data_IF_620281023312
#
_entry.id   IF_620281023312
#
_cell.length_a   1.000
_cell.length_b   1.000
_cell.length_c   1.000
_cell.angle_alpha   90.00
_cell.angle_beta   90.00
_cell.angle_gamma   90.00
#
_symmetry.space_group_name_H-M   'P 1'
#
loop_
_entity.id
_entity.type
_entity.pdbx_description
1 polymer ?
#
# COMPACT_ATOMS: atom_id res chain seq x y z
N UNK A 1 -20.95 -43.79 23.05
CA UNK A 1 -19.30 -43.28 23.99
C UNK A 1 -17.52 -43.81 23.45
N UNK A 2 -17.40 -44.55 23.54
CA UNK A 2 -16.03 -45.56 23.89
C UNK A 2 -15.86 -45.04 22.58
N UNK A 3 -16.55 -44.62 21.33
CA UNK A 3 -15.43 -43.98 20.03
C UNK A 3 -15.39 -43.10 19.77
N UNK A 4 -16.15 -42.56 20.13
CA UNK A 4 -15.71 -40.87 20.32
C UNK A 4 -14.41 -40.31 21.19
N UNK A 5 -13.92 -41.05 22.52
CA UNK A 5 -12.83 -40.74 23.39
C UNK A 5 -11.62 -41.20 22.19
N UNK A 6 -11.83 -42.21 21.47
CA UNK A 6 -10.64 -42.79 20.91
C UNK A 6 -10.22 -41.80 19.57
N UNK A 7 -11.09 -41.29 19.44
CA UNK A 7 -10.86 -39.72 18.12
C UNK A 7 -10.16 -39.09 18.83
N UNK A 8 -11.07 -38.69 20.01
CA UNK A 8 -10.32 -37.14 20.38
C UNK A 8 -8.88 -37.54 21.36
N UNK A 9 -8.07 -38.74 21.60
CA UNK A 9 -7.30 -39.00 22.04
C UNK A 9 -6.04 -39.56 20.44
N UNK A 10 -6.28 -39.36 19.35
CA UNK A 10 -5.48 -39.67 18.32
C UNK A 10 -5.40 -38.21 18.05
N UNK A 11 -6.32 -37.10 18.00
CA UNK A 11 -5.89 -35.39 17.96
C UNK A 11 -4.89 -34.94 18.61
N UNK A 12 -4.51 -35.63 19.68
CA UNK A 12 -3.34 -35.07 20.69
C UNK A 12 -2.24 -35.16 20.25
N UNK A 13 -1.90 -36.30 19.46
CA UNK A 13 -0.30 -36.76 19.16
C UNK A 13 0.16 -36.08 17.69
N UNK A 14 -0.78 -35.24 17.05
CA UNK A 14 -0.24 -34.29 15.70
C UNK A 14 0.31 -33.05 16.12
N UNK A 15 0.44 -32.38 17.37
CA UNK A 15 0.64 -31.20 17.97
C UNK A 15 2.56 -31.38 18.15
N UNK A 16 2.43 -32.13 18.73
CA UNK A 16 4.33 -32.61 18.77
C UNK A 16 4.87 -32.59 17.60
N UNK A 17 4.73 -33.20 16.82
CA UNK A 17 5.48 -33.02 15.19
C UNK A 17 5.84 -32.12 14.04
N UNK A 18 4.61 -31.03 14.77
CA UNK A 18 5.16 -29.80 13.90
C UNK A 18 6.04 -28.81 14.52
N UNK A 19 6.52 -28.67 15.90
CA UNK A 19 7.62 -27.83 16.64
C UNK A 19 8.91 -28.53 16.36
N UNK A 20 9.23 -30.33 16.03
CA UNK A 20 10.54 -30.69 16.04
C UNK A 20 10.71 -30.44 14.32
N UNK A 21 9.76 -30.47 13.44
CA UNK A 21 9.76 -30.03 11.72
C UNK A 21 9.77 -28.89 12.00
N UNK A 22 9.62 -27.85 12.42
CA UNK A 22 10.19 -26.37 12.30
C UNK A 22 11.64 -26.35 12.91
N UNK A 23 12.01 -27.18 13.97
CA UNK A 23 13.18 -27.06 14.53
C UNK A 23 14.48 -27.71 13.04
N UNK A 24 14.07 -28.76 12.56
CA UNK A 24 14.71 -29.23 11.49
C UNK A 24 14.85 -28.28 10.23
N UNK A 25 14.29 -27.46 10.10
CA UNK A 25 14.29 -26.47 9.39
C UNK A 25 15.14 -25.47 9.59
N UNK A 26 15.62 -25.20 10.42
CA UNK A 26 17.29 -24.29 10.67
C UNK A 26 16.77 -23.51 11.11
N UNK A 27 16.85 -22.46 12.02
CA UNK A 27 16.93 -20.88 12.40
C UNK A 27 17.42 -19.90 11.32
N UNK A 28 16.79 -19.79 10.28
CA UNK A 28 16.87 -18.76 9.52
C UNK A 28 17.92 -17.67 10.16
N UNK A 29 18.63 -17.34 11.02
CA UNK A 29 18.29 -16.69 12.17
C UNK A 29 18.19 -14.88 11.43
N UNK A 30 18.15 -14.68 10.19
CA UNK A 30 17.38 -13.53 9.51
C UNK A 30 16.34 -13.97 8.77
N UNK A 31 15.34 -13.27 8.84
CA UNK A 31 14.49 -13.58 7.85
C UNK A 31 13.62 -11.85 8.05
N UNK A 32 13.31 -11.70 6.69
CA UNK A 32 12.90 -10.36 5.97
C UNK A 32 11.33 -11.05 6.69
N UNK A 33 10.59 -9.49 7.06
CA UNK A 33 9.15 -9.26 6.51
C UNK A 33 8.39 -9.86 5.57
N UNK A 34 7.66 -10.60 5.47
CA UNK A 34 7.36 -11.27 4.00
C UNK A 34 6.09 -9.36 3.65
N UNK A 35 5.05 -8.71 4.51
CA UNK A 35 4.12 -8.61 4.30
C UNK A 35 3.66 -7.45 5.56
N UNK A 36 4.05 -6.16 5.72
CA UNK A 36 3.70 -5.29 6.80
C UNK A 36 2.28 -4.68 6.54
N UNK A 37 1.96 -4.51 5.42
CA UNK A 37 -0.03 -4.54 4.96
C UNK A 37 0.36 -5.62 3.88
N UNK A 38 -1.64 -5.73 3.80
CA UNK A 38 -2.00 -6.62 2.67
C UNK A 38 -2.40 -5.65 1.44
N UNK A 39 -1.64 -4.44 1.08
CA UNK A 39 -1.95 -3.99 -0.19
C UNK A 39 -1.33 -2.73 0.06
N UNK A 40 -1.03 -2.05 -1.20
CA UNK A 40 0.42 -1.16 -1.90
C UNK A 40 -0.62 0.08 -1.62
N UNK A 41 -1.60 0.33 -0.59
CA UNK A 41 -2.06 1.65 -0.64
C UNK A 41 -3.07 1.12 0.76
N UNK A 42 -2.97 2.53 1.76
CA UNK A 42 -3.68 2.59 3.05
C UNK A 42 -5.06 3.72 2.62
N UNK A 43 -6.17 3.29 2.61
CA UNK A 43 -6.92 4.20 2.75
C UNK A 43 -6.97 5.47 1.10
N UNK A 44 -6.49 6.16 1.74
CA UNK A 44 -6.26 7.67 0.98
C UNK A 44 -4.79 7.17 0.42
N UNK A 45 -4.30 6.98 1.98
CA UNK A 45 -2.22 6.85 1.47
C UNK A 45 -2.24 5.99 0.92
N UNK A 46 -0.53 6.04 0.65
CA UNK A 46 0.62 4.86 0.51
C UNK A 46 0.84 3.85 1.42
N UNK A 47 1.34 2.80 1.44
CA UNK A 47 1.75 1.48 1.87
C UNK A 47 3.35 1.90 1.97
N UNK A 48 3.64 1.13 2.79
CA UNK A 48 5.53 1.03 2.35
C UNK A 48 5.29 -0.62 1.70
N UNK A 49 4.51 -1.20 1.13
CA UNK A 49 4.10 -2.37 0.00
C UNK A 49 4.48 -2.12 -1.55
N UNK A 50 5.24 -2.44 -2.33
CA UNK A 50 5.40 -1.97 -3.38
C UNK A 50 4.68 -3.49 -4.08
N UNK A 51 4.48 -3.29 -5.87
CA UNK A 51 4.13 -4.34 -6.85
C UNK A 51 5.09 -5.54 -6.80
N UNK A 52 5.08 -6.53 -6.77
CA UNK A 52 5.99 -7.17 -6.98
C UNK A 52 6.31 -7.33 -8.30
N UNK A 53 8.07 -7.88 -8.34
CA UNK A 53 8.50 -7.56 -9.55
C UNK A 53 8.15 -8.22 -10.46
N UNK A 54 7.86 -7.15 -11.81
CA UNK A 54 6.50 -7.85 -12.71
C UNK A 54 5.52 -7.71 -13.13
N UNK A 55 5.01 -7.67 -12.00
CA UNK A 55 3.38 -7.25 -11.78
C UNK A 55 2.83 -6.11 -11.90
N UNK A 56 1.73 -5.87 -12.89
CA UNK A 56 0.60 -4.96 -13.15
C UNK A 56 -0.20 -5.17 -12.26
N UNK A 57 -0.52 -3.85 -11.41
CA UNK A 57 -1.58 -3.47 -10.98
C UNK A 57 -2.34 -2.63 -11.12
N UNK A 58 -3.75 -2.82 -12.28
CA UNK A 58 -4.50 -1.72 -12.13
C UNK A 58 -5.51 -1.58 -10.81
N UNK A 59 -5.55 -0.31 -10.70
CA UNK A 59 -6.53 0.53 -9.78
C UNK A 59 -7.52 0.71 -10.14
N UNK A 60 -8.63 0.88 -9.44
CA UNK A 60 -9.93 1.51 -10.10
C UNK A 60 -10.40 2.55 -8.67
N UNK A 61 -10.43 3.77 -8.05
CA UNK A 61 -10.30 3.89 -6.93
C UNK A 61 -11.45 5.30 -7.19
N UNK A 62 -12.24 4.97 -6.02
CA UNK A 62 -13.41 5.98 -5.82
C UNK A 62 -13.12 6.44 -4.98
N UNK A 63 -13.33 8.28 -4.98
CA UNK A 63 -14.09 8.96 -3.79
C UNK A 63 -14.96 9.87 -3.92
N UNK A 64 -16.03 9.61 -2.50
CA UNK A 64 -16.81 10.24 -2.48
C UNK A 64 -17.47 11.40 -1.70
N UNK A 65 -17.94 12.88 -1.95
CA UNK A 65 -17.80 13.31 -1.59
C UNK A 65 -18.70 13.82 0.00
N UNK A 66 -18.17 14.60 1.10
CA UNK A 66 -18.65 15.24 2.29
C UNK A 66 -19.66 14.24 3.09
N UNK A 67 -20.23 13.46 3.67
CA UNK A 67 -20.91 13.24 4.59
C UNK A 67 -22.22 14.07 5.03
N UNK A 68 -21.78 15.45 5.19
CA UNK A 68 -22.50 16.41 5.62
C UNK A 68 -23.44 16.99 4.91
N UNK A 69 -23.34 16.45 3.19
CA UNK A 69 -23.96 17.15 2.34
C UNK A 69 -25.32 16.61 2.56
N UNK A 70 -25.63 15.99 3.42
CA UNK A 70 -27.16 15.59 3.78
C UNK A 70 -27.86 14.88 2.49
N UNK A 71 -28.92 14.31 3.31
CA UNK A 71 -29.99 12.90 2.41
C UNK A 71 -30.16 13.72 1.21
N UNK A 72 -30.59 14.68 0.74
CA UNK A 72 -30.58 14.93 -1.09
C UNK A 72 -29.48 14.55 -2.12
N UNK A 73 -28.13 14.50 -1.46
CA UNK A 73 -27.00 14.65 -1.97
C UNK A 73 -26.19 12.65 -1.68
N UNK A 74 -27.12 12.04 -1.10
CA UNK A 74 -27.28 10.44 -0.58
C UNK A 74 -25.74 10.78 -0.07
N UNK A 75 -25.37 11.75 1.09
CA UNK A 75 -24.30 11.54 2.00
C UNK A 75 -23.10 11.68 1.18
N UNK A 76 -23.24 12.42 0.22
CA UNK A 76 -22.09 12.69 -0.79
C UNK A 76 -21.70 11.31 -1.76
N UNK A 77 -22.76 10.68 -1.31
CA UNK A 77 -22.37 9.67 -2.74
C UNK A 77 -22.62 10.01 -3.89
N UNK A 78 -23.24 10.83 -4.48
CA UNK A 78 -23.34 11.18 -5.72
C UNK A 78 -22.55 11.68 -6.53
N UNK A 79 -22.09 12.46 -5.52
CA UNK A 79 -20.17 13.54 -5.94
C UNK A 79 -19.24 12.46 -5.99
N UNK A 80 -19.63 11.32 -6.43
CA UNK A 80 -18.08 10.49 -6.58
C UNK A 80 -17.45 11.05 -7.73
N UNK A 81 -15.88 10.92 -7.60
CA UNK A 81 -14.35 11.05 -8.32
C UNK A 81 -14.33 9.80 -8.55
N UNK A 82 -13.63 9.23 -9.90
CA UNK A 82 -12.75 8.46 -10.25
C UNK A 82 -11.05 8.20 -10.28
N UNK A 83 -10.54 7.66 -10.04
CA UNK A 83 -8.63 7.55 -10.29
C UNK A 83 -8.39 6.30 -10.53
N UNK A 84 -8.45 6.17 -11.88
CA UNK A 84 -7.73 4.99 -12.80
C UNK A 84 -6.15 5.27 -12.52
N UNK A 85 -5.78 4.12 -12.14
CA UNK A 85 -4.08 3.95 -11.98
C UNK A 85 -3.62 2.16 -12.04
N UNK A 86 -2.30 2.30 -12.70
CA UNK A 86 -1.72 1.70 -13.01
C UNK A 86 -0.45 1.40 -12.84
N UNK A 87 0.00 0.31 -11.77
CA UNK A 87 1.16 0.33 -10.63
C UNK A 87 1.87 -0.48 -11.14
N UNK A 88 3.64 -0.36 -11.48
CA UNK A 88 4.43 -1.35 -11.54
C UNK A 88 5.60 -1.88 -11.42
N UNK A 89 5.55 -3.27 -10.81
CA UNK A 89 6.88 -3.46 -10.02
C UNK A 89 8.00 -3.93 -11.05
N UNK A 90 8.54 -2.73 -10.79
CA UNK A 90 10.21 -2.73 -11.77
C UNK A 90 11.09 -4.04 -11.25
N UNK A 91 10.92 -3.78 -9.74
CA UNK A 91 11.77 -4.64 -8.82
C UNK A 91 11.28 -5.02 -7.98
N UNK A 92 12.26 -5.39 -7.01
CA UNK A 92 11.84 -5.74 -5.47
C UNK A 92 11.42 -4.47 -4.38
N UNK A 93 12.69 -3.75 -4.99
CA UNK A 93 13.27 -2.14 -4.45
C UNK A 93 12.06 -1.11 -4.94
N UNK A 94 11.65 -1.14 -6.38
CA UNK A 94 11.84 -0.10 -6.96
C UNK A 94 9.69 -0.45 -7.69
N UNK A 95 9.06 0.46 -7.51
CA UNK A 95 7.85 0.40 -8.51
C UNK A 95 7.61 1.85 -8.63
N UNK A 96 6.74 1.72 -9.95
CA UNK A 96 6.54 2.93 -10.55
C UNK A 96 5.00 3.32 -11.20
N UNK A 97 4.18 3.85 -10.77
CA UNK A 97 3.29 4.29 -11.06
C UNK A 97 2.21 5.38 -12.01
N UNK A 98 1.53 5.49 -12.75
CA UNK A 98 0.63 6.66 -13.68
C UNK A 98 -0.98 6.12 -13.42
N UNK A 99 -1.48 7.43 -13.28
CA UNK A 99 -2.84 7.48 -12.81
C UNK A 99 -3.49 8.65 -13.85
N UNK A 100 -4.89 9.15 -13.61
CA UNK A 100 -5.54 9.78 -14.16
C UNK A 100 -7.02 9.89 -13.27
N UNK A 101 -7.10 10.99 -12.11
CA UNK A 101 -8.11 11.43 -11.97
C UNK A 101 -9.28 12.30 -12.49
N UNK A 102 -10.59 11.82 -12.02
CA UNK A 102 -11.29 12.85 -12.60
C UNK A 102 -11.35 13.83 -12.39
N UNK A 103 -11.20 13.97 -10.88
CA UNK A 103 -10.77 15.52 -9.73
C UNK A 103 -9.93 16.00 -11.02
N UNK A 104 -10.60 17.62 -11.31
CA UNK A 104 -9.19 18.41 -12.21
C UNK A 104 -8.50 17.73 -13.51
N UNK A 105 -9.31 16.38 -13.86
CA UNK A 105 -8.69 15.94 -15.34
C UNK A 105 -7.19 15.72 -14.79
N UNK A 106 -6.57 15.46 -13.64
CA UNK A 106 -4.88 15.67 -13.08
C UNK A 106 -4.91 14.29 -13.51
N UNK A 107 -3.59 14.16 -14.16
CA UNK A 107 -2.55 13.13 -14.27
C UNK A 107 -1.07 13.18 -13.56
N UNK A 108 -1.34 12.07 -13.08
CA UNK A 108 -0.16 11.43 -11.90
C UNK A 108 0.66 10.25 -12.32
N UNK A 109 2.15 11.05 -12.28
CA UNK A 109 3.40 9.53 -12.10
C UNK A 109 3.35 9.74 -10.38
N UNK A 110 3.85 7.88 -10.03
CA UNK A 110 4.50 8.30 -8.20
C UNK A 110 5.62 7.13 -8.75
N UNK A 111 6.31 6.95 -7.38
CA UNK A 111 7.62 6.08 -7.58
C UNK A 111 7.26 5.89 -6.22
N UNK A 112 7.65 4.54 -6.17
CA UNK A 112 8.74 4.14 -4.25
C UNK A 112 9.64 3.36 -4.76
N UNK A 113 10.74 3.34 -3.59
CA UNK A 113 11.55 3.12 -3.67
C UNK A 113 12.29 2.76 -2.12
N UNK A 114 11.82 1.27 -1.82
CA UNK A 114 11.95 0.59 -0.36
C UNK A 114 13.60 0.50 -0.63
N UNK A 115 14.21 1.30 0.96
CA UNK A 115 15.36 1.39 1.24
C UNK A 115 15.74 0.18 1.87
N UNK A 116 15.07 -0.06 2.86
CA UNK A 116 15.00 -0.87 3.87
C UNK A 116 13.80 -1.63 4.43
N UNK A 117 13.70 -2.92 4.86
CA UNK A 117 12.54 -3.80 4.82
C UNK A 117 12.83 -4.45 6.60
N UNK A 118 12.03 -4.70 7.40
CA UNK A 118 11.83 -4.97 8.53
C UNK A 118 11.99 -6.44 8.63
N UNK A 119 12.94 -6.97 9.45
CA UNK A 119 14.10 -8.53 9.69
C UNK A 119 13.23 -8.49 11.27
N UNK A 120 13.56 -10.34 11.29
CA UNK A 120 13.73 -10.87 12.53
C UNK A 120 15.15 -11.64 12.59
N UNK A 121 15.86 -11.47 13.52
CA UNK A 121 16.97 -12.33 13.85
C UNK A 121 18.24 -11.30 14.06
N UNK A 122 19.49 -12.33 14.37
CA UNK A 122 20.38 -11.13 15.21
C UNK A 122 20.40 -9.95 14.40
N UNK A 123 20.90 -9.56 13.33
CA UNK A 123 20.92 -8.17 12.80
C UNK A 123 19.37 -8.06 12.56
N UNK A 124 18.40 -7.99 12.91
CA UNK A 124 17.03 -7.32 12.85
C UNK A 124 17.23 -5.86 12.54
N UNK A 125 16.49 -5.38 11.75
CA UNK A 125 16.32 -3.96 11.38
C UNK A 125 14.91 -4.03 11.67
N UNK A 126 14.24 -3.32 12.71
CA UNK A 126 13.05 -2.91 13.47
C UNK A 126 11.77 -2.42 12.64
N UNK A 127 11.85 -1.57 11.38
CA UNK A 127 11.18 -0.90 10.79
C UNK A 127 11.56 -1.36 9.02
N UNK A 128 10.06 -1.04 8.05
CA UNK A 128 10.35 -1.10 6.70
C UNK A 128 10.41 0.17 6.65
N UNK A 129 11.45 0.87 5.37
CA UNK A 129 11.41 2.82 4.85
C UNK A 129 11.42 2.46 3.73
N UNK A 130 10.48 3.25 3.23
CA UNK A 130 10.46 3.69 1.79
C UNK A 130 10.11 4.85 1.31
N UNK A 131 10.81 5.14 0.47
CA UNK A 131 10.60 6.98 0.25
C UNK A 131 9.57 6.45 -1.13
N UNK A 132 8.66 7.63 -1.07
CA UNK A 132 7.77 7.69 -1.98
C UNK A 132 8.08 9.18 -2.68
N UNK A 133 7.53 9.46 -4.26
CA UNK A 133 7.38 10.21 -4.89
C UNK A 133 5.97 10.36 -5.75
N UNK A 134 5.69 11.66 -5.95
CA UNK A 134 4.60 11.88 -7.02
C UNK A 134 4.86 12.77 -7.74
N UNK A 135 4.04 13.26 -8.91
CA UNK A 135 4.13 14.62 -9.64
C UNK A 135 2.52 14.46 -10.11
N UNK A 136 2.26 15.49 -10.13
CA UNK A 136 0.87 15.93 -10.98
C UNK A 136 0.62 16.98 -11.63
N UNK A 137 -0.14 16.46 -12.48
CA UNK A 137 -0.24 17.29 -13.75
C UNK A 137 -1.79 17.73 -13.49
N UNK A 138 -2.15 19.05 -13.69
CA UNK A 138 -3.55 19.26 -13.69
C UNK A 138 -3.95 20.10 -15.25
N UNK A 139 -4.96 19.33 -15.48
CA UNK A 139 -5.14 19.87 -17.30
C UNK A 139 -5.63 20.88 -16.92
N UNK A 140 -5.49 22.49 -17.34
CA UNK A 140 -6.11 23.31 -17.52
C UNK A 140 -7.37 23.72 -18.82
N UNK A 141 -8.13 24.35 -18.15
CA UNK A 141 -9.28 24.47 -18.71
C UNK A 141 -8.87 25.71 -20.59
N UNK A 142 -8.94 25.05 -21.44
CA UNK A 142 -8.81 25.97 -22.34
C UNK A 142 -8.44 27.36 -21.98
N UNK A 143 -9.77 27.85 -21.27
CA UNK A 143 -9.53 29.72 -21.33
C UNK A 143 -8.49 30.01 -20.11
N UNK A 144 -8.03 28.94 -19.55
CA UNK A 144 -6.55 29.41 -18.82
C UNK A 144 -5.31 29.81 -19.37
N UNK A 145 -5.25 28.71 -20.59
CA UNK A 145 -4.45 28.81 -21.58
C UNK A 145 -3.83 29.65 -22.37
N UNK A 146 -4.95 29.95 -22.60
CA UNK A 146 -5.42 32.21 -23.14
C UNK A 146 -4.74 33.19 -22.43
N UNK A 147 -4.67 32.85 -21.12
CA UNK A 147 -4.21 34.20 -20.02
C UNK A 147 -2.14 34.22 -20.30
N UNK A 148 -1.98 36.07 -20.49
CA UNK A 148 -0.54 36.15 -20.95
C UNK A 148 0.37 35.28 -19.80
N UNK A 149 0.13 35.14 -18.77
CA UNK A 149 1.05 34.70 -17.94
C UNK A 149 0.75 33.55 -17.34
N UNK A 150 0.39 32.95 -18.43
CA UNK A 150 0.26 31.34 -18.34
C UNK A 150 1.84 30.86 -18.52
N UNK A 151 2.31 29.86 -16.98
CA UNK A 151 3.53 28.84 -16.97
C UNK A 151 2.84 27.34 -17.09
N UNK A 152 3.47 26.84 -17.38
CA UNK A 152 3.11 24.99 -17.74
C UNK A 152 3.38 24.01 -16.00
N UNK A 153 3.81 25.18 -15.30
CA UNK A 153 4.55 24.51 -14.17
C UNK A 153 3.55 25.05 -13.18
N UNK A 154 2.61 26.14 -13.10
CA UNK A 154 1.67 25.89 -12.46
C UNK A 154 0.61 25.33 -12.46
N UNK A 155 0.48 24.23 -13.36
CA UNK A 155 -0.11 23.07 -13.62
C UNK A 155 0.10 21.81 -12.51
N UNK A 156 1.36 21.76 -12.52
CA UNK A 156 2.37 20.97 -11.69
C UNK A 156 2.40 20.89 -10.30
N UNK A 157 1.99 20.06 -9.55
CA UNK A 157 2.79 19.65 -8.38
C UNK A 157 3.33 18.57 -8.30
N UNK A 158 4.06 18.49 -6.71
CA UNK A 158 4.48 17.09 -6.28
C UNK A 158 4.67 17.12 -5.22
N UNK A 159 4.50 15.53 -4.78
CA UNK A 159 4.76 15.34 -3.44
C UNK A 159 5.76 14.19 -2.68
N UNK A 160 6.85 14.62 -1.90
CA UNK A 160 7.56 13.68 -1.10
C UNK A 160 7.18 12.96 -0.02
N UNK A 161 7.26 11.43 0.30
CA UNK A 161 6.80 11.20 1.39
C UNK A 161 8.03 10.33 2.02
N UNK A 162 7.90 10.25 2.99
CA UNK A 162 8.91 9.03 3.55
C UNK A 162 7.93 8.16 4.46
N UNK A 163 8.09 6.78 4.08
CA UNK A 163 6.90 6.25 4.94
C UNK A 163 8.06 5.04 5.59
N UNK A 164 7.21 5.14 6.81
CA UNK A 164 8.14 4.10 8.08
C UNK A 164 7.02 3.74 8.32
N UNK A 165 6.99 2.07 8.95
CA UNK A 165 6.33 0.77 8.96
C UNK A 165 6.70 -0.44 9.57
N UNK A 166 5.97 -0.66 11.14
CA UNK A 166 6.51 -1.65 11.74
C UNK A 166 5.50 -2.59 11.61
N UNK A 167 5.67 -3.43 11.35
CA UNK A 167 4.56 -5.01 11.71
C UNK A 167 5.14 -5.36 12.96
N UNK A 168 3.95 -5.14 14.16
CA UNK A 168 4.23 -5.24 15.51
C UNK A 168 3.90 -7.04 15.89
N UNK A 169 2.71 -7.05 15.08
CA UNK A 169 2.22 -8.87 15.75
C UNK A 169 1.31 -9.25 14.09
N UNK A 170 0.62 -10.08 13.91
CA UNK A 170 0.03 -10.65 12.87
C UNK A 170 -1.13 -9.86 12.93
N UNK A 171 -1.57 -9.15 13.78
CA UNK A 171 -2.71 -8.11 13.82
C UNK A 171 -2.39 -7.04 14.05
N UNK A 172 -1.01 -6.66 14.17
CA UNK A 172 -0.87 -4.85 14.26
C UNK A 172 0.15 -4.66 13.77
N UNK A 173 0.06 -3.50 12.66
CA UNK A 173 1.07 -2.96 11.92
C UNK A 173 0.52 -1.23 12.15
N UNK A 174 2.01 -0.39 12.34
CA UNK A 174 1.82 0.58 12.15
C UNK A 174 2.96 1.41 11.10
N UNK A 175 2.16 2.69 10.78
CA UNK A 175 2.69 3.75 9.74
C UNK A 175 2.37 4.68 10.28
N UNK A 176 4.26 5.38 10.19
CA UNK A 176 4.40 7.13 9.65
C UNK A 176 4.32 7.45 8.89
N UNK A 177 4.54 8.65 8.20
CA UNK A 177 4.27 8.61 6.86
C UNK A 177 4.40 10.35 6.35
N UNK A 178 5.11 11.03 7.24
CA UNK A 178 5.98 12.74 7.05
C UNK A 178 5.69 13.24 5.33
N UNK A 179 5.29 13.62 5.32
CA UNK A 179 5.48 14.49 3.61
C UNK A 179 5.86 16.11 3.59
#
# INVERSE_FOLDING_TARGET
MKRILLISLFCQFTVFAQDDLLKLLGDDTNYKISYTFKGVKIVNGQSVELVSKGDLLFLIQHRFGTLNSGGYNLYGLDNSQVRFGLDYGVNDWVSIGLGRSSFLKTIDANSKIKLVSQSKGEDAFPFSLVWYSSVFFKQSIWADMQKESYVITDQMSYAHQVLIARKMNSNLSIQLSPT
#
